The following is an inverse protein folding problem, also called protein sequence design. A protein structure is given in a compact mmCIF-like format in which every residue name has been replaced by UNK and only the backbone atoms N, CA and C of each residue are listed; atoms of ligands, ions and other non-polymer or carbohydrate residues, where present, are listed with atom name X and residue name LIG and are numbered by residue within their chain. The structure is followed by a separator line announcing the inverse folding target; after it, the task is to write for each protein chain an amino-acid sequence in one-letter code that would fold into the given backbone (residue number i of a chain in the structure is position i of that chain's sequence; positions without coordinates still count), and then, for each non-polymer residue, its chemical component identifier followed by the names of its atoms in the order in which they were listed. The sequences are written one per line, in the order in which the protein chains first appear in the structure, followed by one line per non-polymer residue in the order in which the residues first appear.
data_IF_922326310571
#
_entry.id   IF_922326310571
#
_cell.length_a   1.000
_cell.length_b   1.000
_cell.length_c   1.000
_cell.angle_alpha   90.00
_cell.angle_beta   90.00
_cell.angle_gamma   90.00
#
_symmetry.space_group_name_H-M   'P 1'
#
loop_
_entity.id
_entity.type
_entity.pdbx_description
1 polymer ?
#
# COMPACT_ATOMS: atom_id res chain seq x y z
N UNK A 1 14.81 -2.39 -4.12
CA UNK A 1 14.75 -2.19 -3.04
C UNK A 1 15.17 -1.09 -2.38
N UNK A 2 15.28 0.36 -3.28
CA UNK A 2 15.31 1.77 -2.60
C UNK A 2 14.40 2.56 -2.65
N UNK A 3 13.14 2.75 -3.29
CA UNK A 3 11.65 3.72 -3.48
C UNK A 3 11.23 3.89 -2.04
N UNK A 4 10.91 3.03 -1.41
CA UNK A 4 10.07 3.01 -0.35
C UNK A 4 10.39 4.03 0.87
N UNK A 5 11.68 3.40 1.00
CA UNK A 5 12.55 4.03 1.98
C UNK A 5 12.61 5.85 1.49
N UNK A 6 12.73 5.79 0.34
CA UNK A 6 12.39 7.12 0.15
C UNK A 6 11.28 8.16 0.53
N UNK A 7 10.17 7.43 -0.35
CA UNK A 7 9.16 7.76 0.15
C UNK A 7 8.49 8.25 1.29
N UNK A 8 8.84 7.08 2.48
CA UNK A 8 8.59 7.40 3.72
C UNK A 8 9.27 8.39 4.39
N UNK A 9 10.48 8.46 3.94
CA UNK A 9 11.46 9.79 4.35
C UNK A 9 10.72 10.92 3.61
N UNK A 10 10.82 11.24 2.72
CA UNK A 10 9.73 12.10 2.46
C UNK A 10 8.51 12.53 2.77
N UNK A 11 7.84 11.51 3.41
CA UNK A 11 6.41 12.15 3.56
C UNK A 11 6.55 12.01 5.42
N UNK A 12 7.71 12.16 6.05
CA UNK A 12 7.69 11.84 7.46
C UNK A 12 8.37 13.87 7.39
N UNK A 13 9.75 14.04 6.06
CA UNK A 13 9.92 15.33 5.88
C UNK A 13 8.55 16.23 5.78
N UNK A 14 7.45 16.22 4.96
CA UNK A 14 6.55 16.75 4.29
C UNK A 14 5.69 16.87 5.41
N UNK A 15 5.66 16.10 6.64
CA UNK A 15 4.79 16.11 7.72
C UNK A 15 4.89 17.35 8.80
N UNK A 16 6.87 17.11 8.99
CA UNK A 16 7.57 18.36 9.56
C UNK A 16 6.88 19.48 9.06
N UNK A 17 7.19 19.52 7.96
CA UNK A 17 7.31 21.11 7.43
C UNK A 17 5.83 21.90 7.27
N UNK A 18 4.74 20.89 7.30
CA UNK A 18 3.25 20.79 7.16
C UNK A 18 3.01 21.51 8.61
N UNK A 19 3.49 21.00 9.92
CA UNK A 19 3.31 21.10 10.84
C UNK A 19 3.58 22.50 11.49
N UNK A 20 4.94 22.66 10.91
CA UNK A 20 5.50 24.62 10.99
C UNK A 20 4.78 25.04 10.40
N UNK A 21 4.11 24.87 8.71
CA UNK A 21 3.43 26.11 8.39
C UNK A 21 2.21 26.22 9.47
N UNK A 22 1.48 25.05 9.81
CA UNK A 22 0.16 25.54 10.51
C UNK A 22 0.18 26.08 12.02
N UNK A 23 1.79 25.89 12.80
CA UNK A 23 1.96 26.60 14.00
C UNK A 23 2.05 28.11 13.67
N UNK A 24 2.94 28.61 12.48
CA UNK A 24 3.16 29.34 11.70
C UNK A 24 1.95 30.54 11.43
N UNK A 25 0.42 30.09 10.71
CA UNK A 25 -0.43 29.97 10.25
C UNK A 25 -1.49 30.35 11.37
N UNK A 26 -1.04 29.40 12.83
CA UNK A 26 -2.21 30.05 13.86
C UNK A 26 -1.53 31.38 14.85
N UNK A 27 0.11 31.39 14.76
CA UNK A 27 0.58 32.53 15.45
C UNK A 27 -0.15 33.71 14.28
N UNK A 28 -0.21 33.89 12.82
CA UNK A 28 -0.63 34.78 12.35
C UNK A 28 -1.76 35.07 12.31
N UNK A 29 -2.79 34.06 12.97
CA UNK A 29 -3.82 34.31 12.49
C UNK A 29 -4.77 34.12 11.31
N UNK A 30 -4.27 33.17 10.40
CA UNK A 30 -4.95 33.34 9.24
C UNK A 30 -5.24 32.37 9.19
N UNK A 31 -6.87 32.00 9.80
CA UNK A 31 -8.12 30.64 9.77
C UNK A 31 -7.60 29.74 8.55
N UNK A 32 -7.60 30.91 7.17
CA UNK A 32 -7.79 29.68 6.17
C UNK A 32 -6.53 28.68 6.15
N UNK A 33 -5.31 29.66 5.92
CA UNK A 33 -3.67 28.68 6.21
C UNK A 33 -3.84 27.51 7.14
N UNK A 34 -4.46 27.78 8.30
CA UNK A 34 -4.46 26.73 9.43
C UNK A 34 -5.43 25.62 8.89
N UNK A 35 -6.92 25.88 8.04
CA UNK A 35 -7.40 24.84 7.85
C UNK A 35 -7.15 24.18 6.81
N UNK A 36 -6.37 24.87 5.87
CA UNK A 36 -5.55 24.09 4.38
C UNK A 36 -4.45 23.11 5.24
N UNK A 37 -3.45 23.67 6.30
CA UNK A 37 -2.22 23.08 6.22
C UNK A 37 -2.63 21.88 7.40
N UNK A 38 -4.17 22.35 7.93
CA UNK A 38 -4.54 21.20 9.06
C UNK A 38 -5.17 19.90 8.29
N UNK A 39 -5.78 20.29 7.22
CA UNK A 39 -6.20 19.10 6.09
C UNK A 39 -5.25 18.47 5.91
N UNK A 40 -4.20 19.30 5.18
CA UNK A 40 -3.38 18.46 4.68
C UNK A 40 -2.42 17.30 5.29
N UNK A 41 -1.85 17.77 6.84
CA UNK A 41 -1.84 17.18 7.81
C UNK A 41 -1.78 15.60 8.17
N UNK A 42 -3.71 16.18 8.17
CA UNK A 42 -4.34 14.99 8.78
C UNK A 42 -4.15 13.88 7.40
N UNK A 43 -4.36 14.16 6.29
CA UNK A 43 -4.11 13.33 4.78
C UNK A 43 -2.85 12.65 5.14
N UNK A 44 -1.81 13.45 5.36
CA UNK A 44 -0.65 12.72 5.34
C UNK A 44 -0.32 11.78 6.50
N UNK A 45 -0.73 11.97 7.58
CA UNK A 45 -0.43 11.32 8.64
C UNK A 45 -1.52 9.85 8.54
N UNK A 46 -2.89 9.86 7.48
CA UNK A 46 -3.60 8.76 7.33
C UNK A 46 -3.06 8.11 6.31
N UNK A 47 -2.10 8.87 5.36
CA UNK A 47 -1.35 8.18 4.31
C UNK A 47 -0.22 7.31 4.65
N UNK A 48 0.46 7.87 6.19
CA UNK A 48 1.36 7.23 6.60
C UNK A 48 1.09 6.16 7.25
N UNK A 49 0.01 6.28 8.00
CA UNK A 49 -1.10 5.42 8.55
C UNK A 49 -1.39 3.96 7.92
N UNK A 50 -1.87 4.56 6.73
CA UNK A 50 -2.33 3.40 5.58
C UNK A 50 -0.83 2.64 5.00
N UNK A 51 0.11 3.17 4.66
CA UNK A 51 1.47 2.82 4.64
C UNK A 51 1.60 1.89 5.48
N UNK A 52 1.29 1.78 6.50
CA UNK A 52 1.52 0.39 7.59
C UNK A 52 0.46 -0.20 7.48
N UNK A 53 -0.45 0.33 7.10
CA UNK A 53 -1.79 -0.66 7.90
C UNK A 53 -1.91 -2.19 6.47
N UNK A 54 -1.45 -2.92 6.34
CA UNK A 54 -2.30 -4.38 6.38
C UNK A 54 -1.03 -5.44 6.09
N UNK A 55 -0.30 -5.89 7.03
CA UNK A 55 0.38 -6.72 6.52
C UNK A 55 -0.13 -7.71 7.88
N UNK A 56 -1.45 -8.44 7.35
CA UNK A 56 -2.28 -9.39 7.89
C UNK A 56 -0.84 -10.88 8.46
N UNK A 57 -0.91 -11.54 9.19
CA UNK A 57 -0.35 -12.11 9.30
C UNK A 57 -1.37 -13.99 9.38
N UNK A 58 -1.35 -14.06 8.66
CA UNK A 58 -1.67 -15.02 7.85
C UNK A 58 -1.16 -16.58 8.36
N UNK A 59 -1.73 -17.25 9.38
CA UNK A 59 -1.09 -19.04 9.23
C UNK A 59 -0.98 -19.65 8.21
N UNK A 60 0.32 -19.93 7.89
CA UNK A 60 0.50 -21.16 6.44
C UNK A 60 0.91 -22.47 7.19
N UNK A 61 -0.30 -23.27 6.92
CA UNK A 61 0.31 -24.80 7.17
C UNK A 61 2.01 -24.92 6.65
N UNK A 62 2.30 -26.02 7.63
CA UNK A 62 4.44 -25.75 7.82
C UNK A 62 4.59 -26.22 6.26
N UNK A 63 4.18 -27.65 5.47
CA UNK A 63 4.39 -27.96 4.10
C UNK A 63 4.40 -26.83 3.07
N UNK A 64 3.55 -25.98 3.34
CA UNK A 64 3.58 -24.96 2.30
C UNK A 64 4.75 -23.74 2.59
N UNK A 65 4.69 -23.44 4.03
CA UNK A 65 5.91 -22.92 4.71
C UNK A 65 7.05 -22.85 3.77
N UNK A 66 7.36 -24.19 3.67
CA UNK A 66 9.09 -25.18 3.26
C UNK A 66 8.69 -24.91 2.05
N UNK A 67 7.68 -24.62 0.98
CA UNK A 67 7.65 -24.97 -0.20
C UNK A 67 8.20 -23.89 -0.87
N UNK A 68 7.42 -22.05 -0.02
CA UNK A 68 7.46 -21.10 -0.48
C UNK A 68 9.05 -20.86 -0.19
N UNK A 69 9.39 -21.17 1.03
CA UNK A 69 11.15 -20.52 1.34
C UNK A 69 11.56 -21.36 -0.02
N UNK A 70 11.64 -22.42 -0.30
CA UNK A 70 12.54 -23.21 -1.43
C UNK A 70 12.31 -22.56 -3.09
N UNK A 71 10.97 -22.21 -3.20
CA UNK A 71 10.35 -21.47 -4.36
C UNK A 71 11.19 -20.30 -4.33
N UNK A 72 11.49 -19.46 -3.24
CA UNK A 72 11.97 -17.87 -3.03
C UNK A 72 13.49 -18.35 -3.42
N UNK A 73 14.20 -19.67 -2.87
CA UNK A 73 15.57 -19.28 -2.59
C UNK A 73 16.06 -19.65 -4.19
N UNK A 74 14.97 -20.74 -5.04
CA UNK A 74 15.42 -20.90 -6.39
C UNK A 74 15.43 -19.51 -7.72
N UNK A 75 14.23 -18.73 -7.34
CA UNK A 75 14.08 -17.48 -7.78
C UNK A 75 14.72 -16.61 -7.34
N UNK A 76 14.86 -16.40 -6.44
CA UNK A 76 15.94 -15.55 -5.78
C UNK A 76 15.12 -14.42 -5.56
N UNK A 77 13.53 -14.22 -5.37
CA UNK A 77 12.94 -13.64 -4.80
C UNK A 77 12.75 -13.47 -3.44
N UNK A 78 12.11 -12.37 -2.56
CA UNK A 78 11.85 -12.46 -1.30
C UNK A 78 10.79 -13.15 -1.04
N UNK A 79 9.96 -14.29 0.07
CA UNK A 79 8.79 -14.53 0.26
C UNK A 79 7.84 -13.71 0.36
N UNK A 80 8.02 -12.73 0.69
CA UNK A 80 6.81 -11.29 0.69
C UNK A 80 6.57 -11.09 -0.91
N UNK A 81 7.50 -10.76 -1.73
CA UNK A 81 7.23 -10.78 -3.45
C UNK A 81 6.34 -12.22 -3.95
N UNK A 82 7.08 -13.21 -3.37
CA UNK A 82 6.68 -14.58 -4.11
C UNK A 82 5.32 -14.41 -3.82
N UNK A 83 4.65 -14.51 -2.41
CA UNK A 83 3.44 -14.32 -2.15
C UNK A 83 2.85 -13.20 -2.41
N UNK A 84 3.06 -11.98 -2.66
CA UNK A 84 2.58 -11.05 -3.00
C UNK A 84 2.16 -11.39 -4.50
N UNK A 85 2.89 -11.67 -5.41
CA UNK A 85 2.51 -11.69 -6.80
C UNK A 85 1.81 -13.14 -7.14
N UNK A 86 1.41 -14.10 -6.10
CA UNK A 86 1.21 -15.46 -6.42
C UNK A 86 -0.50 -15.19 -5.80
N UNK A 87 -0.90 -14.14 -4.52
CA UNK A 87 -2.18 -13.58 -3.97
C UNK A 87 -2.70 -12.66 -5.11
N UNK A 88 -1.77 -11.98 -5.98
CA UNK A 88 -2.19 -11.03 -6.83
C UNK A 88 -2.88 -11.52 -8.49
N UNK A 89 -2.14 -12.50 -9.10
CA UNK A 89 -2.93 -13.74 -9.66
C UNK A 89 -4.04 -14.16 -9.32
N UNK A 90 -4.26 -14.81 -8.26
CA UNK A 90 -5.32 -15.38 -7.71
C UNK A 90 -6.66 -14.73 -7.76
N UNK A 91 -6.32 -13.10 -7.12
CA UNK A 91 -7.23 -12.29 -6.88
C UNK A 91 -7.71 -12.04 -8.44
N UNK A 92 -6.78 -11.75 -9.38
CA UNK A 92 -7.20 -11.26 -11.04
C UNK A 92 -8.05 -12.37 -11.47
N UNK A 93 -7.79 -13.73 -10.89
CA UNK A 93 -8.50 -15.14 -11.50
C UNK A 93 -10.06 -15.02 -11.04
N UNK A 94 -10.14 -14.25 -9.61
CA UNK A 94 -11.26 -14.99 -8.62
C UNK A 94 -12.47 -13.25 -8.79
N UNK A 95 -11.19 -12.22 -9.63
CA UNK A 95 -12.46 -10.76 -9.87
C UNK A 95 -12.89 -10.67 -11.73
N UNK A 96 -12.32 -11.89 -11.98
CA UNK A 96 -12.61 -12.24 -13.53
C UNK A 96 -14.29 -12.84 -13.53
N UNK A 97 -15.23 -12.18 -14.44
CA UNK A 97 -16.16 -12.33 -14.40
C UNK A 97 -16.38 -13.83 -15.10
N UNK A 98 -17.35 -14.99 -15.00
CA UNK A 98 -17.50 -16.43 -15.32
C UNK A 98 -17.65 -15.56 -17.34
N UNK A 99 -16.85 -16.83 -18.03
CA UNK A 99 -17.22 -16.83 -19.44
C UNK A 99 -18.59 -16.72 -19.93
N UNK A 100 -19.32 -15.62 -20.54
CA UNK A 100 -20.28 -16.17 -20.51
C UNK A 100 -20.26 -16.87 -21.61
N UNK A 101 -21.13 -18.42 -21.24
CA UNK A 101 -21.63 -19.56 -21.84
C UNK A 101 -23.00 -18.64 -22.62
N UNK A 102 -22.42 -18.24 -24.13
CA UNK A 102 -23.23 -18.41 -25.17
C UNK A 102 -22.93 -17.27 -25.90
N UNK A 103 -21.99 -17.06 -26.86
CA UNK A 103 -22.06 -16.26 -27.76
C UNK A 103 -22.73 -16.35 -28.96
N UNK A 104 -24.03 -15.54 -29.31
CA UNK A 104 -25.26 -16.55 -30.19
C UNK A 104 -24.02 -16.69 -31.57
N UNK A 105 -25.22 -18.52 -31.95
CA UNK A 105 -25.08 -18.77 -33.46
C UNK A 105 -25.26 -17.95 -34.28
N UNK A 106 -24.22 -18.08 -35.09
CA UNK A 106 -24.31 -17.52 -36.33
C UNK A 106 -25.20 -18.14 -37.06
N UNK A 107 -26.53 -17.96 -37.47
CA UNK A 107 -26.85 -18.52 -38.76
C UNK A 107 -27.34 -17.12 -39.58
#
# INVERSE_FOLDING_TARGET
MGAVWTVRTLLIASVAVTAVAMVDATISRSWDLVAVTGIALGLQIAALGGATRRRHHVHLRADLAVWVNDRAAVSGETVEALVDRALSDFASRVAAPPPLAGGPGRE
#
